data_IF_512966461410
#
_entry.id   IF_512966461410
#
_cell.length_a   1.000
_cell.length_b   1.000
_cell.length_c   1.000
_cell.angle_alpha   90.00
_cell.angle_beta   90.00
_cell.angle_gamma   90.00
#
_symmetry.space_group_name_H-M   'P 1'
#
loop_
_entity.id
_entity.type
_entity.pdbx_description
1 polymer ?
#
# COMPACT_ATOMS: atom_id res chain seq x y z
N UNK A 1 37.92 -52.11 20.39
CA UNK A 1 36.73 -51.46 18.93
C UNK A 1 35.82 -51.83 19.73
N UNK A 2 35.08 -50.10 19.85
CA UNK A 2 34.07 -49.33 19.14
C UNK A 2 33.94 -48.43 20.05
N UNK A 3 34.42 -47.26 18.67
CA UNK A 3 34.12 -45.81 19.04
C UNK A 3 32.64 -45.57 19.17
N UNK A 4 32.14 -45.00 19.87
CA UNK A 4 30.70 -44.38 19.72
C UNK A 4 30.54 -42.99 19.25
N UNK A 5 30.25 -43.00 17.98
CA UNK A 5 29.96 -41.58 17.45
C UNK A 5 29.03 -40.87 18.04
N UNK A 6 29.08 -39.58 18.86
CA UNK A 6 28.28 -38.55 18.82
C UNK A 6 27.64 -37.77 17.82
N UNK A 7 26.24 -37.97 17.33
CA UNK A 7 26.03 -37.28 16.28
C UNK A 7 25.46 -35.89 16.59
N UNK A 8 26.11 -34.90 16.82
CA UNK A 8 25.96 -33.66 16.80
C UNK A 8 24.75 -33.33 15.34
N UNK A 9 24.18 -33.17 15.92
CA UNK A 9 22.88 -32.31 14.85
C UNK A 9 23.00 -30.68 14.94
N UNK A 10 23.75 -30.70 14.41
CA UNK A 10 23.43 -28.89 13.75
C UNK A 10 22.43 -28.39 13.23
N UNK A 11 21.40 -28.35 14.08
CA UNK A 11 20.27 -27.22 13.59
C UNK A 11 21.21 -25.97 13.05
N UNK A 12 20.53 -25.80 11.49
CA UNK A 12 21.08 -24.60 11.29
C UNK A 12 20.22 -23.65 11.89
N UNK A 13 20.68 -22.32 12.71
CA UNK A 13 20.37 -21.85 13.21
C UNK A 13 19.97 -20.74 11.43
N UNK A 14 18.21 -20.68 11.37
CA UNK A 14 17.91 -20.00 9.93
C UNK A 14 18.60 -18.61 10.04
N UNK A 15 19.27 -18.05 9.05
CA UNK A 15 19.67 -16.59 9.15
C UNK A 15 19.06 -15.77 9.40
N UNK A 16 18.46 -14.83 10.29
CA UNK A 16 17.69 -13.93 10.66
C UNK A 16 17.68 -12.90 9.49
N UNK A 17 16.93 -13.11 8.88
CA UNK A 17 16.82 -11.69 7.52
C UNK A 17 16.07 -10.51 8.73
N UNK A 18 17.23 -9.44 8.24
CA UNK A 18 16.54 -8.24 8.62
C UNK A 18 15.97 -7.36 7.97
N UNK A 19 14.86 -6.52 8.34
CA UNK A 19 13.71 -5.64 7.36
C UNK A 19 14.38 -4.79 6.70
N UNK A 20 15.71 -4.05 6.78
CA UNK A 20 16.60 -3.47 5.52
C UNK A 20 16.98 -4.56 4.64
N UNK A 21 16.85 -5.61 4.57
CA UNK A 21 17.51 -6.74 3.44
C UNK A 21 15.94 -6.85 3.11
N UNK A 22 15.26 -6.46 2.71
CA UNK A 22 13.83 -7.22 2.42
C UNK A 22 13.21 -5.67 1.46
N UNK A 23 14.20 -5.84 0.15
CA UNK A 23 13.78 -4.89 -1.04
C UNK A 23 12.43 -5.06 -1.34
N UNK A 24 11.68 -5.94 -1.51
CA UNK A 24 10.49 -6.12 -1.57
C UNK A 24 9.49 -7.09 -0.50
N UNK A 25 8.56 -6.48 -0.22
CA UNK A 25 7.38 -7.58 0.22
C UNK A 25 6.16 -8.06 -0.19
N UNK A 26 6.41 -7.98 -1.70
CA UNK A 26 5.91 -9.29 -2.53
C UNK A 26 6.58 -10.10 -2.66
N UNK A 27 7.53 -9.87 -3.13
CA UNK A 27 8.82 -11.10 -3.53
C UNK A 27 9.11 -12.12 -2.07
N UNK A 28 9.32 -11.08 -1.27
CA UNK A 28 9.45 -11.49 0.03
C UNK A 28 8.59 -13.02 0.53
N UNK A 29 7.15 -12.38 0.46
CA UNK A 29 5.88 -13.35 0.87
C UNK A 29 5.26 -14.44 -0.13
N UNK A 30 5.71 -14.14 -1.70
CA UNK A 30 6.16 -14.96 -2.95
C UNK A 30 6.85 -16.28 -2.58
N UNK A 31 8.13 -15.67 -1.93
CA UNK A 31 9.27 -16.52 -1.50
C UNK A 31 8.44 -18.03 -1.17
N UNK A 32 8.18 -19.17 -0.82
CA UNK A 32 8.19 -20.26 -0.44
C UNK A 32 8.10 -20.56 1.13
N UNK A 33 7.97 -19.81 1.86
CA UNK A 33 8.41 -19.26 3.52
C UNK A 33 10.18 -19.94 3.77
N UNK A 34 10.78 -20.04 3.48
CA UNK A 34 12.33 -20.11 3.60
C UNK A 34 12.79 -19.01 4.19
N UNK A 35 12.26 -17.95 5.16
CA UNK A 35 12.33 -17.18 6.32
C UNK A 35 11.24 -16.93 6.93
N UNK A 36 11.37 -16.48 8.90
CA UNK A 36 10.24 -15.99 8.69
C UNK A 36 9.91 -14.07 8.67
N UNK A 37 8.82 -14.26 9.07
CA UNK A 37 8.76 -12.19 8.62
C UNK A 37 9.41 -11.66 10.16
N UNK A 38 10.15 -10.76 9.82
CA UNK A 38 11.23 -10.21 10.82
C UNK A 38 10.27 -9.61 11.76
N UNK A 39 10.08 -9.60 12.99
CA UNK A 39 9.80 -8.67 14.28
C UNK A 39 9.08 -7.60 14.32
N UNK A 40 10.17 -6.67 13.43
CA UNK A 40 9.64 -5.42 13.09
C UNK A 40 8.90 -4.95 12.34
N UNK A 41 8.15 -5.63 11.51
CA UNK A 41 7.12 -5.70 10.90
C UNK A 41 6.07 -6.28 11.93
N UNK A 42 5.05 -4.75 12.18
CA UNK A 42 4.26 -5.45 13.22
C UNK A 42 3.14 -6.21 12.16
N UNK A 43 2.30 -7.04 13.40
CA UNK A 43 0.93 -7.72 13.03
C UNK A 43 0.63 -6.96 14.65
N UNK A 44 -1.27 -6.31 13.71
CA UNK A 44 -2.01 -5.96 14.53
C UNK A 44 -2.72 -7.54 15.24
N UNK A 45 -2.48 -7.46 16.77
CA UNK A 45 -2.56 -9.30 17.32
C UNK A 45 -3.88 -9.17 17.40
N UNK A 46 -4.63 -7.88 18.06
CA UNK A 46 -6.33 -8.20 18.52
C UNK A 46 -7.13 -7.57 17.16
N UNK A 47 -7.77 -8.56 16.55
CA UNK A 47 -8.36 -8.41 15.22
C UNK A 47 -9.93 -8.46 15.96
N UNK A 48 -10.57 -7.65 16.48
CA UNK A 48 -12.04 -8.17 16.96
C UNK A 48 -12.70 -8.34 15.51
N UNK A 49 -12.55 -8.83 14.60
CA UNK A 49 -12.90 -8.76 13.34
C UNK A 49 -14.54 -8.16 12.79
N UNK A 50 -15.61 -8.62 14.19
CA UNK A 50 -16.52 -8.65 13.84
C UNK A 50 -17.01 -6.87 13.59
N UNK A 51 -16.32 -6.34 14.22
CA UNK A 51 -16.25 -5.00 14.71
C UNK A 51 -15.85 -3.83 13.28
N UNK A 52 -15.15 -4.63 12.90
CA UNK A 52 -14.33 -3.89 11.87
C UNK A 52 -15.68 -4.40 10.81
N UNK A 53 -16.17 -5.05 10.39
CA UNK A 53 -17.08 -5.54 9.00
C UNK A 53 -18.24 -4.31 9.54
N UNK A 54 -19.07 -4.39 10.92
CA UNK A 54 -20.37 -3.47 11.01
C UNK A 54 -19.59 -2.32 11.21
N UNK A 55 -18.67 -1.74 11.62
CA UNK A 55 -18.36 -0.11 11.54
C UNK A 55 -18.19 0.14 9.73
N UNK A 56 -17.27 -1.03 8.77
CA UNK A 56 -17.28 -0.98 7.29
C UNK A 56 -18.59 -0.30 6.63
N UNK A 57 -19.74 -1.39 6.80
CA UNK A 57 -21.02 -0.75 6.22
C UNK A 57 -21.43 -0.07 6.81
N UNK A 58 -20.92 0.85 7.65
CA UNK A 58 -21.14 2.20 8.36
C UNK A 58 -20.54 3.44 7.95
N UNK A 59 -19.58 2.99 6.85
CA UNK A 59 -18.96 3.97 6.53
C UNK A 59 -19.86 5.12 5.56
N UNK A 60 -19.76 6.30 5.89
CA UNK A 60 -20.84 7.42 4.99
C UNK A 60 -20.53 7.63 3.49
N UNK A 61 -21.52 7.29 2.79
CA UNK A 61 -21.49 7.33 1.10
C UNK A 61 -21.79 8.54 1.06
N UNK A 62 -21.20 9.41 0.25
CA UNK A 62 -21.22 10.75 -0.39
C UNK A 62 -21.71 11.19 -2.26
N UNK A 63 -22.54 11.56 -2.71
CA UNK A 63 -22.98 11.31 -4.02
C UNK A 63 -22.56 13.03 -4.48
N UNK A 64 -21.27 12.78 -5.49
CA UNK A 64 -20.62 14.00 -5.81
C UNK A 64 -21.75 15.01 -7.41
N UNK A 65 -22.61 14.11 -7.94
CA UNK A 65 -23.50 14.34 -8.49
C UNK A 65 -24.36 15.49 -7.97
N UNK A 66 -25.16 15.20 -6.59
CA UNK A 66 -25.80 16.16 -5.90
C UNK A 66 -25.01 17.36 -5.36
N UNK A 67 -23.95 17.66 -5.00
CA UNK A 67 -22.73 18.56 -4.82
C UNK A 67 -22.62 19.17 -5.73
N UNK A 68 -22.77 18.60 -7.25
CA UNK A 68 -22.18 19.59 -8.73
C UNK A 68 -24.01 20.10 -9.38
N UNK A 69 -25.04 19.75 -8.39
CA UNK A 69 -26.15 19.91 -9.07
C UNK A 69 -26.56 21.46 -9.16
N UNK A 70 -27.20 21.90 -9.91
CA UNK A 70 -27.92 22.95 -10.85
C UNK A 70 -28.91 23.39 -9.96
N UNK A 71 -29.77 22.63 -9.43
CA UNK A 71 -30.61 23.09 -8.15
C UNK A 71 -30.10 23.17 -6.78
N UNK A 72 -30.20 24.69 -6.37
CA UNK A 72 -29.98 25.25 -5.35
C UNK A 72 -30.46 24.32 -4.00
N UNK A 73 -31.17 23.96 -3.74
CA UNK A 73 -31.53 23.40 -2.48
C UNK A 73 -31.02 21.74 -2.38
N UNK A 74 -30.83 21.22 -3.31
CA UNK A 74 -30.07 19.69 -3.89
C UNK A 74 -28.83 20.49 -3.23
N UNK A 75 -28.09 21.59 -4.12
CA UNK A 75 -26.81 21.47 -3.65
C UNK A 75 -26.49 21.70 -1.93
N UNK A 76 -27.53 22.79 -1.82
CA UNK A 76 -27.29 23.06 -0.62
C UNK A 76 -27.40 22.09 1.08
N UNK A 77 -28.22 21.28 0.61
CA UNK A 77 -28.39 19.99 1.66
C UNK A 77 -27.31 18.90 1.39
N UNK A 78 -26.56 18.82 0.01
CA UNK A 78 -25.55 17.91 -0.10
C UNK A 78 -24.44 18.62 0.68
N UNK A 79 -23.94 19.73 0.53
CA UNK A 79 -22.76 20.68 1.20
C UNK A 79 -23.19 20.55 2.56
N UNK A 80 -24.79 20.59 3.18
CA UNK A 80 -24.44 20.70 4.85
C UNK A 80 -24.34 18.89 5.08
N UNK A 81 -24.71 17.87 4.35
CA UNK A 81 -24.32 16.41 4.44
C UNK A 81 -22.84 16.23 4.55
N UNK A 82 -22.42 17.23 3.69
CA UNK A 82 -20.92 16.32 3.33
C UNK A 82 -19.99 17.07 4.43
N UNK A 83 -20.77 18.71 5.27
CA UNK A 83 -19.89 19.22 6.36
C UNK A 83 -20.15 18.43 7.55
N UNK A 84 -21.80 17.77 7.80
CA UNK A 84 -21.81 17.08 8.90
C UNK A 84 -20.79 15.45 9.09
N UNK A 85 -20.26 14.80 7.76
CA UNK A 85 -19.62 13.71 7.61
C UNK A 85 -18.42 14.12 7.79
N UNK A 86 -17.92 15.13 7.55
CA UNK A 86 -16.51 15.60 7.46
C UNK A 86 -16.56 16.02 9.24
N UNK A 87 -17.50 16.04 9.63
CA UNK A 87 -17.06 16.52 11.34
C UNK A 87 -16.94 15.23 12.20
N UNK A 88 -18.31 14.45 11.80
CA UNK A 88 -18.69 13.37 12.62
C UNK A 88 -17.49 12.14 12.45
N UNK A 89 -17.01 12.26 10.74
CA UNK A 89 -16.37 10.81 10.79
C UNK A 89 -14.96 11.25 9.99
N UNK A 90 -15.02 12.38 9.36
CA UNK A 90 -13.42 12.61 8.99
C UNK A 90 -12.66 11.71 7.67
N UNK A 91 -13.81 10.87 7.20
CA UNK A 91 -13.70 10.33 5.83
C UNK A 91 -15.03 9.14 5.41
N UNK A 92 -15.32 9.35 3.79
CA UNK A 92 -16.66 8.93 3.56
C UNK A 92 -16.00 8.30 1.80
N UNK A 93 -16.86 7.42 1.94
CA UNK A 93 -17.02 6.91 0.36
C UNK A 93 -17.53 8.28 -0.94
N UNK A 94 -16.82 8.40 -2.15
CA UNK A 94 -17.63 9.07 -2.68
C UNK A 94 -18.17 8.05 -4.15
N UNK A 95 -19.07 8.11 -4.53
CA UNK A 95 -20.12 7.97 -5.51
C UNK A 95 -20.32 8.88 -6.32
N UNK A 96 -20.80 8.35 -8.05
CA UNK A 96 -20.97 9.68 -8.93
C UNK A 96 -19.91 10.35 -9.19
N UNK A 97 -19.05 9.94 -8.67
CA UNK A 97 -17.20 11.21 -8.99
C UNK A 97 -17.95 11.40 -10.39
N UNK A 98 -17.90 10.97 -11.62
CA UNK A 98 -17.96 11.18 -12.80
C UNK A 98 -16.27 10.75 -13.57
N UNK A 99 -15.30 9.99 -12.52
CA UNK A 99 -14.13 9.50 -13.01
C UNK A 99 -14.66 7.98 -13.98
N UNK A 100 -14.57 7.82 -15.18
CA UNK A 100 -14.60 6.64 -15.71
C UNK A 100 -14.22 5.09 -15.43
N UNK A 101 -15.03 4.40 -14.91
CA UNK A 101 -14.81 2.97 -14.86
C UNK A 101 -13.28 2.47 -15.44
N UNK A 102 -13.64 2.42 -17.13
CA UNK A 102 -12.44 1.96 -17.66
C UNK A 102 -10.87 2.99 -17.26
N UNK A 103 -11.02 4.09 -17.06
CA UNK A 103 -9.60 4.93 -16.81
C UNK A 103 -9.74 4.27 -15.01
N UNK A 104 -9.94 4.03 -14.08
CA UNK A 104 -9.64 3.45 -12.92
C UNK A 104 -9.20 2.09 -12.78
N UNK A 105 -10.03 1.43 -13.79
CA UNK A 105 -9.49 -0.15 -14.16
C UNK A 105 -7.81 -0.27 -14.64
N UNK A 106 -7.85 0.48 -16.19
CA UNK A 106 -6.58 0.55 -16.51
C UNK A 106 -5.43 1.46 -15.61
N UNK A 107 -5.46 2.05 -14.66
CA UNK A 107 -4.65 2.92 -13.83
C UNK A 107 -4.55 1.16 -12.73
N UNK A 108 -5.35 0.79 -12.46
CA UNK A 108 -5.05 -0.35 -11.70
C UNK A 108 -4.20 -1.04 -12.12
N UNK A 109 -4.79 -1.54 -13.38
CA UNK A 109 -4.19 -2.93 -14.13
C UNK A 109 -2.08 -2.25 -14.28
N UNK A 110 -2.14 -1.08 -14.61
CA UNK A 110 -0.76 -0.49 -14.48
C UNK A 110 -0.20 -0.40 -13.22
N UNK A 111 -0.66 -0.50 -12.48
CA UNK A 111 -0.03 -0.29 -10.90
C UNK A 111 0.29 -1.96 -10.75
N UNK A 112 -0.70 -3.01 -10.97
CA UNK A 112 0.06 -4.52 -10.96
C UNK A 112 0.94 -4.79 -11.75
N UNK A 113 1.24 -3.98 -13.39
CA UNK A 113 1.64 -4.31 -14.17
C UNK A 113 3.13 -3.37 -13.48
N UNK A 114 3.28 -2.42 -13.03
CA UNK A 114 4.77 -1.56 -12.13
C UNK A 114 5.11 -2.73 -11.11
N UNK A 115 3.71 -3.05 -10.24
CA UNK A 115 4.72 -4.17 -9.22
C UNK A 115 4.98 -5.69 -9.91
N UNK A 116 5.02 -5.79 -10.97
CA UNK A 116 5.30 -7.35 -11.57
C UNK A 116 6.67 -7.03 -12.49
N UNK A 117 7.41 -5.74 -12.12
CA UNK A 117 8.85 -5.45 -12.91
C UNK A 117 9.61 -5.96 -12.07
N UNK A 118 10.54 -6.27 -12.77
CA UNK A 118 11.79 -6.87 -12.35
C UNK A 118 12.40 -5.98 -10.90
N UNK A 119 13.11 -6.54 -10.04
CA UNK A 119 13.58 -5.38 -8.84
C UNK A 119 14.59 -4.81 -9.26
N UNK A 120 15.52 -5.07 -10.57
CA UNK A 120 16.62 -4.30 -11.08
C UNK A 120 15.95 -2.84 -11.70
N UNK A 121 14.57 -3.40 -12.61
CA UNK A 121 13.96 -2.27 -13.36
C UNK A 121 13.23 -1.29 -12.74
N UNK A 122 12.72 -1.63 -11.15
CA UNK A 122 12.00 -1.17 -9.74
C UNK A 122 12.84 0.02 -9.00
N UNK A 123 14.03 -0.13 -9.27
CA UNK A 123 15.42 0.19 -8.79
C UNK A 123 15.93 1.67 -9.36
N UNK A 124 15.23 1.68 -10.59
CA UNK A 124 15.40 2.97 -11.35
C UNK A 124 14.93 3.82 -10.46
N UNK A 125 13.63 3.50 -10.23
CA UNK A 125 12.78 4.59 -9.28
C UNK A 125 13.00 4.89 -7.55
N UNK A 126 13.94 4.11 -7.39
CA UNK A 126 14.19 3.73 -5.87
C UNK A 126 14.49 4.93 -5.39
N UNK A 127 14.65 5.10 -3.57
CA UNK A 127 14.79 6.53 -2.87
C UNK A 127 15.88 7.29 -3.41
N UNK A 128 15.53 8.21 -4.57
CA UNK A 128 16.80 9.28 -4.70
C UNK A 128 16.44 10.42 -3.73
N UNK A 129 15.85 10.23 -2.39
CA UNK A 129 15.64 11.35 -1.59
C UNK A 129 14.25 12.04 -1.72
N UNK A 130 13.48 12.71 -0.51
CA UNK A 130 12.17 12.81 -0.06
C UNK A 130 11.70 13.61 -0.85
N UNK A 131 12.21 14.44 -1.87
CA UNK A 131 11.94 15.33 -2.60
C UNK A 131 11.47 14.73 -4.21
N UNK A 132 12.26 13.27 -4.89
CA UNK A 132 12.45 12.69 -6.06
C UNK A 132 10.72 12.98 -6.51
N UNK A 133 10.33 13.20 -7.39
CA UNK A 133 9.02 13.28 -7.71
C UNK A 133 8.38 11.80 -8.16
N UNK A 134 8.80 10.99 -8.16
CA UNK A 134 8.67 9.46 -8.33
C UNK A 134 9.71 8.48 -7.63
N UNK A 135 8.95 7.78 -6.94
CA UNK A 135 9.80 6.54 -5.84
C UNK A 135 8.89 5.27 -5.29
N UNK A 136 10.37 4.64 -5.33
CA UNK A 136 9.73 2.80 -5.05
C UNK A 136 10.15 2.72 -3.79
N UNK A 137 9.56 1.86 -3.01
CA UNK A 137 10.46 1.67 -1.94
C UNK A 137 9.57 0.33 -0.85
N UNK A 138 9.65 -0.16 0.07
CA UNK A 138 9.01 -0.60 1.12
C UNK A 138 8.11 -0.33 2.39
N UNK A 139 9.50 0.31 2.87
CA UNK A 139 9.02 1.23 4.33
C UNK A 139 9.82 2.93 3.80
N UNK A 140 9.54 3.80 4.69
CA UNK A 140 10.10 5.44 4.21
C UNK A 140 11.58 5.65 4.99
N UNK A 141 12.27 4.70 5.83
CA UNK A 141 13.28 4.74 5.86
C UNK A 141 13.96 3.40 6.37
N UNK A 142 13.64 2.54 6.03
CA UNK A 142 13.98 1.30 6.47
C UNK A 142 15.59 0.84 7.17
N UNK A 143 16.28 1.69 7.32
CA UNK A 143 17.61 1.90 8.15
C UNK A 143 17.47 2.38 9.69
N UNK A 144 16.42 3.63 9.60
CA UNK A 144 16.09 4.12 11.13
C UNK A 144 14.92 3.66 11.79
N UNK A 145 13.76 3.15 10.50
CA UNK A 145 12.78 2.69 10.97
C UNK A 145 12.84 1.21 12.36
N UNK A 146 11.59 1.71 13.35
CA UNK A 146 12.02 0.92 14.62
C UNK A 146 10.79 -0.40 14.16
N UNK A 147 9.56 0.08 13.31
CA UNK A 147 8.68 -0.38 12.71
C UNK A 147 8.16 -0.19 11.68
N UNK A 148 8.21 -1.31 10.56
CA UNK A 148 8.52 -1.72 9.52
C UNK A 148 7.27 -1.75 9.10
N UNK A 149 6.76 -1.19 7.58
CA UNK A 149 5.23 -1.24 6.39
C UNK A 149 5.67 -2.51 5.96
N UNK A 150 4.59 -3.50 6.34
CA UNK A 150 4.67 -4.53 5.40
C UNK A 150 3.93 -4.02 3.79
N UNK A 151 4.34 -4.05 3.10
CA UNK A 151 3.75 -2.87 1.53
C UNK A 151 4.77 -2.80 0.68
N UNK A 152 4.60 -3.01 -0.65
CA UNK A 152 5.45 -1.99 -1.42
C UNK A 152 4.59 -1.09 -1.81
N UNK A 153 5.39 0.07 -2.54
CA UNK A 153 4.56 1.26 -3.02
C UNK A 153 5.48 1.92 -4.08
N UNK A 154 4.47 2.49 -4.24
CA UNK A 154 4.97 3.56 -5.98
C UNK A 154 4.46 4.84 -6.06
N UNK A 155 5.01 5.97 -5.51
CA UNK A 155 4.52 7.22 -5.06
C UNK A 155 5.43 8.04 -6.39
N UNK A 156 4.18 9.03 -6.68
CA UNK A 156 4.45 9.35 -7.88
C UNK A 156 3.47 11.11 -7.33
N UNK A 157 4.07 12.32 -8.02
CA UNK A 157 4.01 13.69 -7.53
C UNK A 157 3.69 14.00 -8.65
N UNK A 158 2.29 14.15 -9.33
CA UNK A 158 1.47 14.69 -10.06
C UNK A 158 1.53 15.81 -10.45
N UNK A 159 1.42 16.72 -9.40
CA UNK A 159 1.40 18.28 -9.26
C UNK A 159 2.71 18.89 -8.30
N UNK A 160 3.18 19.97 -8.88
CA UNK A 160 2.56 20.98 -10.04
C UNK A 160 2.81 20.58 -11.57
N UNK A 161 3.67 19.78 -11.47
CA UNK A 161 4.04 18.99 -13.25
C UNK A 161 3.86 17.31 -12.73
N UNK A 162 3.17 17.10 -14.03
CA UNK A 162 2.59 15.50 -14.29
C UNK A 162 3.66 14.67 -14.51
N UNK A 163 4.28 14.52 -13.30
CA UNK A 163 5.37 12.76 -13.23
C UNK A 163 4.36 11.85 -13.55
N UNK A 164 5.22 11.19 -14.43
CA UNK A 164 4.76 9.82 -14.09
C UNK A 164 5.85 8.68 -14.70
N UNK A 165 5.75 7.21 -14.21
CA UNK A 165 6.67 6.51 -14.36
C UNK A 165 6.89 5.95 -15.88
N UNK A 166 7.87 5.65 -16.18
CA UNK A 166 7.86 5.52 -17.70
C UNK A 166 8.03 4.23 -17.92
N UNK A 167 8.38 3.40 -16.92
CA UNK A 167 7.98 1.72 -17.08
C UNK A 167 6.55 1.10 -16.02
N UNK A 168 5.81 0.55 -16.15
CA UNK A 168 5.91 -0.36 -17.80
C UNK A 168 5.70 0.82 -18.71
N UNK A 169 5.61 0.29 -20.05
CA UNK A 169 5.23 1.51 -21.17
C UNK A 169 3.47 1.70 -20.96
N UNK A 170 3.10 2.76 -21.62
CA UNK A 170 2.01 3.34 -21.42
C UNK A 170 1.22 3.50 -20.31
N UNK A 171 2.02 4.08 -18.82
CA UNK A 171 1.89 4.33 -17.69
C UNK A 171 0.96 5.60 -17.22
N UNK A 172 1.15 6.59 -18.72
CA UNK A 172 1.07 8.05 -18.77
C UNK A 172 -0.83 8.15 -19.54
#
# INVERSE_FOLDING_TARGET
MASVATISSSEAEAAKVHASDILSIKAFAESKGSSPIPSTYHSITDIHDDVADELAASIPVIDLSLLTSHDSHIHAKAVHQLGKVCADWGFFLLTNHGIPEQLMDELMKKSDEFHDLSMEEKEEFGDKGPFAPIRHGTSFYPQEEKVHYWRDYLKVTTFPEFNFPHKPPGFR
#
